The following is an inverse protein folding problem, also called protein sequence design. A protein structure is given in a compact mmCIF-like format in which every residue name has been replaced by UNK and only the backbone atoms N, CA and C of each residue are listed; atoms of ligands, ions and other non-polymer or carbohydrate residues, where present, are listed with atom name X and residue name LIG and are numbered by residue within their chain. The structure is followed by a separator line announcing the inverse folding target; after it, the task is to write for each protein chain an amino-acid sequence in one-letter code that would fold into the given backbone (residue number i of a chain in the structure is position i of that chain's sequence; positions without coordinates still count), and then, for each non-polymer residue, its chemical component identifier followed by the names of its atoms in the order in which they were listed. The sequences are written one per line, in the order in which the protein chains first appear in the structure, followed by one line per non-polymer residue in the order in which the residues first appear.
data_IF_199049311799
#
_entry.id   IF_199049311799
#
_cell.length_a   1.000
_cell.length_b   1.000
_cell.length_c   1.000
_cell.angle_alpha   90.00
_cell.angle_beta   90.00
_cell.angle_gamma   90.00
#
_symmetry.space_group_name_H-M   'P 1'
#
loop_
_entity.id
_entity.type
_entity.pdbx_description
1 polymer ?
#
# COMPACT_ATOMS: atom_id res chain seq x y z
N UNK A 1 68.40 21.62 -80.80
CA UNK A 1 68.39 20.63 -79.94
C UNK A 1 67.80 21.28 -78.54
N UNK A 2 66.79 21.11 -78.10
CA UNK A 2 66.88 21.70 -76.90
C UNK A 2 66.46 20.87 -76.04
N UNK A 3 67.02 20.31 -74.97
CA UNK A 3 66.36 19.40 -73.80
C UNK A 3 65.96 19.94 -73.19
N UNK A 4 65.07 19.20 -72.81
CA UNK A 4 64.28 19.33 -71.59
C UNK A 4 64.68 18.12 -70.54
N UNK A 5 64.66 19.12 -69.38
CA UNK A 5 65.07 18.39 -67.85
C UNK A 5 63.47 18.53 -67.58
N UNK A 6 63.60 16.56 -67.29
CA UNK A 6 61.86 16.55 -66.28
C UNK A 6 62.54 16.77 -64.62
N UNK A 7 62.19 17.22 -64.13
CA UNK A 7 62.14 17.45 -62.95
C UNK A 7 61.19 16.37 -62.45
N UNK A 8 61.59 15.83 -61.41
CA UNK A 8 61.08 14.61 -60.74
C UNK A 8 60.79 15.16 -59.15
N UNK A 9 59.49 15.45 -59.16
CA UNK A 9 59.07 16.09 -57.13
C UNK A 9 58.70 14.58 -56.65
N UNK A 10 59.43 14.15 -55.98
CA UNK A 10 59.36 13.34 -55.22
C UNK A 10 58.01 13.58 -53.76
N UNK A 11 56.76 13.59 -53.86
CA UNK A 11 55.78 13.46 -52.97
C UNK A 11 55.91 12.61 -51.80
N UNK A 12 56.82 13.90 -50.76
CA UNK A 12 56.43 13.38 -49.48
C UNK A 12 55.36 13.06 -48.97
N UNK A 13 55.12 11.93 -48.80
CA UNK A 13 53.88 11.26 -48.01
C UNK A 13 53.82 11.46 -46.51
N UNK A 14 53.17 13.00 -46.03
CA UNK A 14 53.00 13.17 -44.71
C UNK A 14 52.40 11.66 -43.96
N UNK A 15 53.14 10.81 -43.34
CA UNK A 15 51.80 9.52 -42.47
C UNK A 15 50.92 10.76 -41.44
N UNK A 16 49.74 9.96 -41.39
CA UNK A 16 48.38 10.41 -40.85
C UNK A 16 49.17 10.66 -39.56
N UNK A 17 48.24 11.59 -38.83
CA UNK A 17 48.60 11.50 -37.64
C UNK A 17 47.46 10.49 -37.06
N UNK A 18 48.67 10.16 -36.20
CA UNK A 18 47.56 9.13 -34.80
C UNK A 18 47.01 10.26 -34.11
N UNK A 19 45.47 9.07 -34.17
CA UNK A 19 44.43 9.70 -33.53
C UNK A 19 44.17 8.95 -32.16
N UNK A 20 43.66 9.20 -31.16
CA UNK A 20 43.26 8.59 -30.09
C UNK A 20 41.97 9.10 -30.25
N UNK A 21 41.20 7.72 -30.05
CA UNK A 21 39.56 7.96 -29.48
C UNK A 21 39.03 7.09 -28.18
N UNK A 22 38.78 7.87 -26.97
CA UNK A 22 38.04 7.50 -26.14
C UNK A 22 36.51 7.65 -26.41
N UNK A 23 35.88 6.62 -26.02
CA UNK A 23 34.59 6.36 -25.77
C UNK A 23 33.69 6.71 -26.54
N UNK A 24 34.48 6.71 -27.99
CA UNK A 24 33.94 6.95 -29.36
C UNK A 24 33.57 8.54 -29.56
N UNK A 25 34.64 8.96 -29.18
CA UNK A 25 35.16 10.91 -29.02
C UNK A 25 36.60 10.54 -28.93
N UNK A 26 36.81 11.40 -30.69
CA UNK A 26 38.61 11.86 -30.65
C UNK A 26 39.01 12.91 -29.48
N UNK A 27 40.09 12.74 -28.95
CA UNK A 27 40.37 13.34 -28.12
C UNK A 27 41.97 13.70 -28.12
N UNK A 28 41.23 15.54 -28.73
CA UNK A 28 42.46 16.63 -28.44
C UNK A 28 43.69 16.39 -27.03
N UNK A 29 44.63 16.39 -28.21
CA UNK A 29 46.06 16.33 -26.86
C UNK A 29 46.97 17.45 -27.24
N UNK A 30 47.51 18.27 -26.18
CA UNK A 30 48.82 19.02 -26.20
C UNK A 30 49.83 18.42 -26.57
N UNK A 31 50.04 16.78 -26.15
CA UNK A 31 51.15 16.31 -26.84
C UNK A 31 50.86 14.77 -27.38
N UNK A 32 51.30 15.38 -29.19
CA UNK A 32 50.72 14.01 -29.88
C UNK A 32 51.19 12.86 -29.18
N UNK A 33 50.45 12.01 -29.92
CA UNK A 33 51.28 10.31 -30.02
C UNK A 33 52.37 10.14 -31.25
N UNK A 34 53.53 9.27 -30.65
CA UNK A 34 54.62 8.69 -30.99
C UNK A 34 54.98 7.91 -31.45
N UNK A 35 55.10 7.20 -32.68
CA UNK A 35 55.61 5.72 -33.20
C UNK A 35 57.06 5.78 -32.88
N UNK A 36 57.82 5.30 -31.84
CA UNK A 36 58.87 4.64 -31.23
C UNK A 36 58.80 3.21 -31.60
N UNK A 37 60.22 2.53 -31.74
CA UNK A 37 60.55 1.02 -31.86
C UNK A 37 59.38 0.48 -32.40
N UNK A 38 58.54 0.90 -33.05
CA UNK A 38 57.17 0.15 -33.43
C UNK A 38 56.35 0.22 -32.37
N UNK A 39 56.64 1.20 -31.02
CA UNK A 39 55.26 1.20 -30.07
C UNK A 39 54.81 2.73 -30.21
N UNK A 40 53.47 2.93 -30.04
CA UNK A 40 52.90 3.84 -30.30
C UNK A 40 53.17 4.98 -28.39
N UNK A 41 53.98 5.91 -28.42
CA UNK A 41 53.84 6.15 -27.03
C UNK A 41 52.61 7.48 -27.11
N UNK A 42 51.74 7.33 -26.15
CA UNK A 42 50.49 7.96 -25.56
C UNK A 42 51.01 8.74 -24.31
N UNK A 43 49.46 10.12 -24.74
CA UNK A 43 49.79 10.78 -23.20
C UNK A 43 48.87 10.48 -22.70
N UNK A 44 49.58 8.98 -21.42
CA UNK A 44 48.92 8.95 -20.22
C UNK A 44 48.41 9.54 -19.56
N UNK A 45 48.33 11.08 -19.29
CA UNK A 45 47.55 11.93 -18.62
C UNK A 45 46.16 12.18 -19.14
N UNK A 46 46.04 12.77 -20.56
CA UNK A 46 45.00 12.81 -21.43
C UNK A 46 44.23 11.81 -21.07
N UNK A 47 45.03 10.80 -21.19
CA UNK A 47 43.36 9.66 -21.31
C UNK A 47 42.95 9.41 -20.40
N UNK A 48 44.26 8.97 -19.15
CA UNK A 48 43.57 8.84 -17.91
C UNK A 48 42.34 10.07 -16.87
N UNK A 49 42.93 11.24 -17.45
CA UNK A 49 41.71 12.49 -16.85
C UNK A 49 40.44 12.19 -18.07
N UNK A 50 40.96 11.92 -19.32
CA UNK A 50 39.64 11.56 -19.90
C UNK A 50 38.69 10.19 -19.67
N UNK A 51 39.22 9.54 -19.02
CA UNK A 51 38.67 8.50 -18.15
C UNK A 51 38.06 8.55 -16.75
N UNK A 52 38.29 9.73 -16.31
CA UNK A 52 38.21 10.33 -15.37
C UNK A 52 38.62 9.80 -14.23
N UNK A 53 39.98 9.40 -14.38
CA UNK A 53 40.93 9.77 -13.02
C UNK A 53 42.15 10.78 -12.79
N UNK A 54 42.19 10.95 -12.02
CA UNK A 54 43.01 11.94 -10.81
C UNK A 54 44.45 11.55 -11.77
N UNK A 55 45.24 11.90 -11.88
CA UNK A 55 46.67 12.05 -12.54
C UNK A 55 47.74 12.75 -11.42
N UNK A 56 48.75 12.28 -10.13
CA UNK A 56 49.50 12.98 -9.68
C UNK A 56 50.95 12.62 -10.06
N UNK A 57 51.78 13.63 -10.42
CA UNK A 57 53.06 13.39 -10.37
C UNK A 57 54.06 13.36 -9.35
N UNK A 58 54.75 12.59 -9.17
CA UNK A 58 56.03 12.34 -8.12
C UNK A 58 57.48 12.93 -8.57
N UNK A 59 57.74 13.68 -8.63
CA UNK A 59 59.26 14.27 -9.32
C UNK A 59 60.07 14.21 -8.32
N UNK A 60 60.07 13.41 -7.10
CA UNK A 60 61.17 12.99 -6.63
C UNK A 60 61.50 11.97 -6.93
N UNK A 61 60.39 10.91 -6.50
CA UNK A 61 60.26 9.28 -7.14
C UNK A 61 60.39 9.18 -8.29
N UNK A 62 59.99 10.31 -8.98
CA UNK A 62 59.96 9.79 -11.16
C UNK A 62 58.62 8.81 -10.93
N UNK A 63 57.78 8.65 -10.48
CA UNK A 63 56.48 8.11 -10.35
C UNK A 63 55.70 8.66 -10.73
N UNK A 64 54.57 8.15 -11.63
CA UNK A 64 53.38 8.69 -11.63
C UNK A 64 52.31 7.94 -10.97
N UNK A 65 51.40 8.15 -10.55
CA UNK A 65 50.07 7.83 -9.73
C UNK A 65 48.70 8.15 -10.46
N UNK A 66 48.43 7.14 -10.62
CA UNK A 66 46.75 7.40 -11.40
C UNK A 66 45.50 7.15 -10.37
N UNK A 67 44.70 7.72 -9.68
CA UNK A 67 44.45 7.61 -8.99
C UNK A 67 42.52 7.08 -9.75
N UNK A 68 41.60 5.86 -9.88
CA UNK A 68 40.58 6.22 -10.17
C UNK A 68 39.50 6.46 -9.29
N UNK A 69 39.22 7.60 -9.65
CA UNK A 69 38.06 7.97 -8.65
C UNK A 69 37.09 6.97 -8.59
N UNK A 70 36.89 6.05 -7.58
CA UNK A 70 35.52 5.31 -7.23
C UNK A 70 34.57 5.85 -7.49
N UNK A 71 33.57 6.47 -8.74
CA UNK A 71 32.79 6.43 -9.14
C UNK A 71 31.99 6.03 -7.75
N UNK A 72 31.21 6.95 -6.76
CA UNK A 72 30.56 6.54 -6.18
C UNK A 72 29.78 5.16 -6.46
N UNK A 73 30.32 3.97 -6.02
CA UNK A 73 29.35 3.04 -6.47
C UNK A 73 27.94 3.76 -5.90
N UNK A 74 26.98 3.35 -6.66
CA UNK A 74 25.33 3.41 -6.64
C UNK A 74 24.89 2.61 -5.64
N UNK A 75 24.59 3.16 -4.22
CA UNK A 75 24.56 2.67 -3.38
C UNK A 75 24.47 1.47 -3.29
N UNK A 76 24.81 0.25 -2.47
CA UNK A 76 24.46 -0.77 -2.70
C UNK A 76 23.38 -1.66 -2.37
N UNK A 77 22.72 -2.52 -3.39
CA UNK A 77 21.48 -3.07 -3.21
C UNK A 77 20.34 -2.01 -2.67
N UNK A 78 20.57 -2.38 -0.93
CA UNK A 78 20.03 -1.93 -0.07
C UNK A 78 19.69 -0.40 -0.04
N UNK A 79 20.42 0.12 -0.61
CA UNK A 79 20.21 1.90 -0.62
C UNK A 79 18.96 2.09 -1.78
N UNK A 80 19.36 0.90 -3.02
CA UNK A 80 18.12 1.29 -4.28
C UNK A 80 16.49 0.92 -3.62
N UNK A 81 17.07 -0.44 -3.24
CA UNK A 81 15.55 -0.66 -2.18
C UNK A 81 14.69 0.14 -1.58
N UNK A 82 15.42 0.65 -0.57
CA UNK A 82 15.01 1.63 0.05
C UNK A 82 14.59 3.01 -0.74
N UNK A 83 14.98 3.49 -1.29
CA UNK A 83 14.82 4.24 -2.38
C UNK A 83 13.21 4.36 -3.43
N UNK A 84 13.21 3.05 -3.46
CA UNK A 84 12.45 2.41 -4.56
C UNK A 84 10.86 2.55 -3.69
N UNK A 85 10.96 1.51 -2.54
CA UNK A 85 10.17 1.63 -1.19
C UNK A 85 9.43 3.28 -0.48
N UNK A 86 10.46 3.79 -0.72
CA UNK A 86 10.05 5.75 -0.58
C UNK A 86 9.13 6.10 -1.63
N UNK A 87 9.52 5.57 -2.76
CA UNK A 87 8.48 5.72 -4.14
C UNK A 87 7.37 5.27 -3.44
N UNK A 88 7.28 3.90 -3.65
CA UNK A 88 6.14 3.38 -3.56
C UNK A 88 4.95 4.02 -2.26
N UNK A 89 5.94 4.26 -1.01
CA UNK A 89 5.27 4.45 0.17
C UNK A 89 4.42 6.25 0.00
N UNK A 90 5.49 6.36 -0.48
CA UNK A 90 5.09 8.12 -0.69
C UNK A 90 4.06 7.97 -1.46
N UNK A 91 3.75 7.41 -2.86
CA UNK A 91 2.39 7.37 -3.34
C UNK A 91 1.68 6.57 -2.88
N UNK A 92 1.71 5.65 -2.31
CA UNK A 92 0.46 5.05 -1.54
C UNK A 92 -0.71 6.14 -0.37
N UNK A 93 0.65 6.91 0.12
CA UNK A 93 0.30 7.40 1.44
C UNK A 93 -0.38 8.63 0.45
N UNK A 94 -0.23 9.16 -0.75
CA UNK A 94 -0.87 10.04 -2.00
C UNK A 94 -2.28 9.52 -2.67
N UNK A 95 -2.59 8.50 -2.19
CA UNK A 95 -3.77 7.57 -2.98
C UNK A 95 -4.83 8.44 -2.86
N UNK A 96 -5.20 9.10 -1.61
CA UNK A 96 -6.23 9.60 -1.07
C UNK A 96 -6.52 11.15 -1.38
N UNK A 97 -5.27 11.56 -2.09
CA UNK A 97 -5.34 13.20 -2.62
C UNK A 97 -5.62 13.16 -4.23
N UNK A 98 -5.92 12.24 -4.94
CA UNK A 98 -6.43 12.37 -6.08
C UNK A 98 -7.67 11.30 -6.30
N UNK A 99 -8.97 12.43 -6.14
CA UNK A 99 -10.25 11.40 -6.48
C UNK A 99 -10.94 11.45 -8.09
N UNK A 100 -10.76 10.00 -8.03
CA UNK A 100 -11.71 9.61 -9.62
C UNK A 100 -12.66 10.65 -9.76
N UNK A 101 -13.47 10.79 -8.65
CA UNK A 101 -14.61 11.46 -8.49
C UNK A 101 -14.42 12.87 -8.83
N UNK A 102 -13.43 13.64 -8.86
CA UNK A 102 -13.24 15.20 -9.13
C UNK A 102 -13.45 15.42 -10.88
N UNK A 103 -14.04 16.44 -10.97
CA UNK A 103 -14.32 16.82 -12.59
C UNK A 103 -13.07 16.78 -13.43
N UNK A 104 -13.13 16.29 -14.04
CA UNK A 104 -12.38 16.20 -15.42
C UNK A 104 -10.96 17.24 -15.35
N UNK A 105 -11.50 18.52 -15.35
CA UNK A 105 -11.02 19.34 -15.69
C UNK A 105 -9.91 19.88 -14.47
N UNK A 106 -9.84 19.61 -13.09
CA UNK A 106 -9.03 19.37 -12.39
C UNK A 106 -8.32 18.07 -11.73
N UNK A 107 -9.17 16.95 -12.71
CA UNK A 107 -8.21 15.87 -12.24
C UNK A 107 -6.80 15.71 -12.93
N UNK A 108 -6.65 16.55 -13.88
CA UNK A 108 -5.10 16.08 -14.39
C UNK A 108 -4.13 16.90 -14.02
N UNK A 109 -4.72 18.53 -13.62
CA UNK A 109 -3.64 19.11 -12.40
C UNK A 109 -3.32 18.12 -11.28
N UNK A 110 -4.99 17.85 -10.38
CA UNK A 110 -4.86 17.08 -9.25
C UNK A 110 -3.75 15.84 -8.84
N UNK A 111 -3.87 14.94 -10.30
CA UNK A 111 -2.77 14.12 -10.74
C UNK A 111 -1.32 14.68 -10.77
N UNK A 112 -0.85 15.86 -11.15
CA UNK A 112 0.63 16.28 -11.51
C UNK A 112 0.76 16.83 -10.32
N UNK A 113 0.12 17.37 -9.80
CA UNK A 113 0.63 17.73 -8.00
C UNK A 113 0.77 16.99 -7.25
N UNK A 114 0.20 15.38 -7.12
CA UNK A 114 0.24 14.73 -6.21
C UNK A 114 1.36 13.87 -6.63
N UNK A 115 1.36 13.17 -7.66
CA UNK A 115 1.94 11.90 -7.98
C UNK A 115 3.17 12.47 -9.21
N UNK A 116 3.32 13.19 -9.80
CA UNK A 116 4.19 14.16 -10.33
C UNK A 116 5.65 13.93 -10.43
N UNK A 117 5.89 14.00 -9.29
CA UNK A 117 7.00 13.40 -8.81
C UNK A 117 7.78 11.91 -8.58
N UNK A 118 6.43 11.05 -8.18
CA UNK A 118 6.48 9.84 -8.40
C UNK A 118 5.95 8.96 -9.39
N UNK A 119 6.04 9.42 -10.20
CA UNK A 119 5.09 8.58 -11.69
C UNK A 119 5.61 9.35 -12.55
N UNK A 120 5.38 8.07 -13.63
CA UNK A 120 6.54 8.72 -15.21
C UNK A 120 5.09 9.33 -15.53
N UNK A 121 5.83 10.56 -16.61
CA UNK A 121 4.63 11.04 -17.01
C UNK A 121 3.53 10.70 -18.21
N UNK A 122 4.50 9.62 -19.07
CA UNK A 122 3.35 8.59 -19.88
C UNK A 122 2.02 7.99 -19.23
N UNK A 123 2.40 7.86 -17.65
CA UNK A 123 1.65 6.31 -17.11
C UNK A 123 0.20 7.53 -16.84
N UNK A 124 1.29 9.11 -16.20
CA UNK A 124 0.11 10.34 -15.67
C UNK A 124 -1.02 10.24 -16.87
N UNK A 125 -0.21 10.44 -17.80
CA UNK A 125 -1.20 10.83 -19.82
C UNK A 125 -2.19 9.60 -19.49
N UNK A 126 -2.00 8.28 -19.51
CA UNK A 126 -2.73 7.12 -19.54
C UNK A 126 -3.99 7.12 -18.53
N UNK A 127 -3.67 7.76 -16.97
CA UNK A 127 -4.53 8.14 -16.64
C UNK A 127 -5.39 8.86 -16.63
N UNK A 128 -5.21 9.66 -17.05
CA UNK A 128 -5.91 11.01 -17.45
C UNK A 128 -6.55 10.91 -18.28
N UNK A 129 -6.53 9.93 -19.13
CA UNK A 129 -7.60 9.49 -20.54
C UNK A 129 -8.40 8.37 -19.77
N UNK A 130 -7.96 7.34 -19.33
CA UNK A 130 -8.45 6.75 -18.63
C UNK A 130 -8.61 6.83 -16.77
N UNK A 131 -9.13 7.36 -16.44
CA UNK A 131 -9.12 8.07 -14.80
C UNK A 131 -9.48 6.29 -13.91
N UNK A 132 -9.89 5.39 -14.49
CA UNK A 132 -10.59 4.21 -13.80
C UNK A 132 -9.22 3.14 -13.54
N UNK A 133 -8.40 3.42 -14.08
CA UNK A 133 -7.08 2.36 -14.30
C UNK A 133 -6.05 3.05 -13.59
N UNK A 134 -6.19 4.37 -12.92
CA UNK A 134 -5.52 4.53 -11.31
C UNK A 134 -5.72 4.53 -10.50
N UNK A 135 -5.07 4.31 -9.39
CA UNK A 135 -5.25 3.71 -8.07
C UNK A 135 -5.48 5.24 -7.13
N UNK A 136 -6.75 5.36 -6.63
CA UNK A 136 -7.08 6.51 -5.74
C UNK A 136 -8.16 6.77 -5.33
N UNK A 137 -8.69 7.74 -4.74
CA UNK A 137 -10.15 7.95 -4.10
C UNK A 137 -11.25 7.14 -4.92
N UNK A 138 -12.22 6.59 -4.81
CA UNK A 138 -12.94 5.78 -5.66
C UNK A 138 -14.78 6.24 -5.24
N UNK A 139 -14.53 6.32 -3.78
CA UNK A 139 -15.71 6.22 -2.41
C UNK A 139 -15.22 7.13 -1.62
N UNK A 140 -16.34 7.69 -0.98
CA UNK A 140 -15.82 8.11 0.57
C UNK A 140 -15.59 7.61 1.64
N UNK A 141 -15.95 6.16 1.85
CA UNK A 141 -15.59 5.15 2.46
C UNK A 141 -15.73 3.80 2.32
N UNK A 142 -15.03 2.43 2.41
CA UNK A 142 -13.63 2.70 2.69
C UNK A 142 -12.26 3.63 1.67
N UNK A 143 -11.64 3.95 2.16
CA UNK A 143 -10.52 4.58 1.14
C UNK A 143 -9.12 4.23 1.93
N UNK A 144 -8.52 4.50 0.08
CA UNK A 144 -7.04 4.22 0.84
C UNK A 144 -6.01 5.27 1.05
N UNK A 145 -5.76 4.44 2.11
CA UNK A 145 -4.44 4.99 3.36
C UNK A 145 -3.14 4.97 2.94
N UNK A 146 -2.39 3.79 2.59
CA UNK A 146 -0.42 3.43 2.31
C UNK A 146 -1.14 2.27 1.31
N UNK A 147 0.04 1.85 1.33
CA UNK A 147 0.77 0.51 0.82
C UNK A 147 1.60 0.04 1.44
N UNK A 148 1.00 -1.04 1.60
CA UNK A 148 2.22 -2.17 2.44
C UNK A 148 2.87 -2.92 1.56
N UNK A 149 3.91 -2.68 1.30
CA UNK A 149 5.16 -3.35 0.46
C UNK A 149 5.25 -4.84 1.22
N UNK A 150 4.67 -5.97 0.21
CA UNK A 150 5.21 -7.41 0.58
C UNK A 150 6.74 -7.91 0.41
N UNK A 151 6.84 -7.27 -1.23
CA UNK A 151 8.02 -8.11 -1.85
C UNK A 151 8.59 -7.28 -2.77
N UNK A 152 9.68 -7.16 -3.32
CA UNK A 152 9.95 -6.05 -3.73
C UNK A 152 11.68 -6.55 -4.66
N UNK A 153 11.80 -6.69 -5.81
CA UNK A 153 12.40 -7.65 -6.67
C UNK A 153 12.54 -6.74 -8.22
N UNK A 154 14.31 -6.73 -8.25
CA UNK A 154 15.11 -6.16 -9.40
C UNK A 154 14.36 -7.39 -10.60
N UNK A 155 13.80 -7.04 -11.56
CA UNK A 155 13.29 -8.01 -12.71
C UNK A 155 14.27 -7.65 -14.11
N UNK A 156 14.70 -6.42 -13.69
CA UNK A 156 15.87 -5.95 -15.55
C UNK A 156 16.58 -4.82 -14.78
N UNK A 157 18.13 -4.44 -15.01
CA UNK A 157 18.43 -3.36 -14.66
C UNK A 157 18.13 -2.32 -14.33
N UNK A 158 17.86 -1.43 -13.29
CA UNK A 158 17.68 -0.30 -12.85
C UNK A 158 16.39 -0.22 -13.43
N UNK A 159 14.80 -1.31 -12.64
CA UNK A 159 13.95 -1.74 -12.53
C UNK A 159 13.53 -2.92 -11.35
N UNK A 160 12.22 -2.53 -10.63
CA UNK A 160 12.05 -3.12 -9.31
C UNK A 160 10.64 -3.09 -9.72
N UNK A 161 10.35 -4.45 -9.70
CA UNK A 161 8.56 -4.86 -9.50
C UNK A 161 8.20 -5.27 -7.82
N UNK A 162 7.32 -4.09 -7.34
CA UNK A 162 6.84 -4.40 -6.23
C UNK A 162 5.61 -4.61 -6.04
N UNK A 163 5.65 -6.01 -5.28
CA UNK A 163 3.98 -6.37 -4.66
C UNK A 163 3.55 -5.87 -3.46
N UNK A 164 2.16 -5.60 -2.97
CA UNK A 164 1.81 -4.73 -2.05
C UNK A 164 0.39 -5.04 -2.09
N UNK A 165 0.13 -4.37 -0.80
CA UNK A 165 -1.35 -4.16 -0.59
C UNK A 165 -1.73 -2.81 -0.43
N UNK A 166 -3.09 -1.73 -0.87
CA UNK A 166 -3.58 -0.81 -0.64
C UNK A 166 -4.06 -1.16 0.19
N UNK A 167 -4.17 -1.19 1.53
CA UNK A 167 -4.85 -0.52 2.83
C UNK A 167 -5.72 0.53 2.44
N UNK A 168 -7.18 0.08 2.84
CA UNK A 168 -8.41 0.94 2.87
C UNK A 168 -8.93 0.60 4.12
N UNK A 169 -9.26 1.88 4.70
CA UNK A 169 -9.51 2.36 5.95
C UNK A 169 -10.48 2.93 6.09
N UNK A 170 -11.38 2.64 7.45
CA UNK A 170 -12.93 3.95 7.27
C UNK A 170 -12.33 4.77 8.10
N UNK A 171 -13.47 6.00 8.88
CA UNK A 171 -13.52 6.54 9.50
C UNK A 171 -13.14 6.30 11.11
N UNK A 172 -13.55 5.09 11.17
CA UNK A 172 -13.19 4.07 12.78
C UNK A 172 -11.67 3.66 12.66
N UNK A 173 -11.56 3.14 11.59
CA UNK A 173 -10.26 2.38 12.09
C UNK A 173 -9.00 3.15 11.68
N UNK A 174 -9.06 4.40 11.32
CA UNK A 174 -7.86 5.84 11.23
C UNK A 174 -8.09 6.03 12.93
N UNK A 175 -8.79 6.21 13.47
CA UNK A 175 -9.02 6.68 14.67
C UNK A 175 -8.95 5.48 16.05
N UNK A 176 -8.93 4.19 15.81
CA UNK A 176 -8.83 3.02 16.69
C UNK A 176 -7.56 1.94 16.34
N UNK A 177 -7.64 2.06 15.24
CA UNK A 177 -6.20 1.22 14.37
C UNK A 177 -7.59 0.36 13.87
N UNK A 178 -6.78 -0.72 12.26
CA UNK A 178 -7.44 -1.61 11.63
C UNK A 178 -7.16 -1.54 10.20
N UNK A 179 -8.11 -2.55 9.66
CA UNK A 179 -7.90 -2.52 7.83
C UNK A 179 -9.36 -2.49 7.89
N UNK A 180 -9.69 -2.10 6.83
CA UNK A 180 -11.02 -2.23 6.46
C UNK A 180 -11.31 -3.24 5.27
N UNK A 181 -10.10 -3.11 4.08
CA UNK A 181 -10.32 -3.84 3.34
C UNK A 181 -8.73 -3.45 2.57
N UNK A 182 -8.25 -4.61 1.97
CA UNK A 182 -6.81 -4.83 1.43
C UNK A 182 -6.67 -4.96 -0.04
N UNK A 183 -6.31 -4.24 -0.97
CA UNK A 183 -6.27 -4.51 -2.45
C UNK A 183 -4.90 -4.72 -2.94
N UNK A 184 -4.87 -6.11 -3.30
CA UNK A 184 -3.27 -6.52 -4.22
C UNK A 184 -3.12 -5.14 -4.98
N UNK A 185 -1.73 -4.60 -5.01
CA UNK A 185 -1.41 -4.07 -6.32
C UNK A 185 0.42 -4.32 -6.31
N UNK A 186 0.53 -4.45 -8.26
CA UNK A 186 1.72 -4.23 -8.46
C UNK A 186 2.13 -3.30 -8.90
N UNK A 187 3.40 -3.09 -9.03
CA UNK A 187 3.90 -1.37 -9.33
C UNK A 187 5.37 -2.10 -9.98
N UNK A 188 5.64 -1.28 -11.01
CA UNK A 188 6.66 -1.39 -11.94
C UNK A 188 7.42 -0.01 -11.35
N UNK A 189 8.56 0.12 -11.19
CA UNK A 189 9.60 1.23 -10.97
C UNK A 189 10.59 1.19 -11.16
N UNK A 190 11.13 2.07 -12.09
CA UNK A 190 12.15 2.30 -13.20
C UNK A 190 13.10 3.67 -12.88
N UNK A 191 14.51 3.50 -13.02
CA UNK A 191 15.29 4.45 -12.95
C UNK A 191 15.14 5.36 -14.21
N UNK A 192 14.52 6.93 -14.32
CA UNK A 192 14.30 7.66 -15.26
C UNK A 192 15.50 9.24 -15.10
N UNK A 193 16.33 8.66 -15.52
CA UNK A 193 17.99 9.83 -15.43
C UNK A 193 17.66 9.54 -14.09
N UNK A 194 17.69 10.28 -12.79
CA UNK A 194 18.80 10.83 -11.55
C UNK A 194 17.24 10.01 -10.46
N UNK A 195 15.98 10.17 -11.09
CA UNK A 195 15.24 9.78 -9.99
C UNK A 195 14.32 8.49 -10.61
N UNK A 196 13.41 7.52 -9.29
CA UNK A 196 12.72 6.38 -9.46
C UNK A 196 11.36 7.10 -9.85
N UNK A 197 11.08 6.06 -10.38
CA UNK A 197 9.20 6.86 -11.17
C UNK A 197 8.48 5.63 -11.30
N UNK A 198 7.10 5.42 -10.91
CA UNK A 198 6.56 3.85 -10.92
C UNK A 198 5.94 4.68 -13.03
N UNK A 199 6.06 3.47 -13.60
CA UNK A 199 6.32 3.24 -14.50
C UNK A 199 5.26 2.42 -15.36
N UNK A 200 4.51 1.01 -14.06
CA UNK A 200 3.39 0.82 -14.37
C UNK A 200 2.78 0.64 -12.86
N UNK A 201 1.15 0.12 -13.16
CA UNK A 201 0.19 -0.35 -11.90
C UNK A 201 -0.47 -1.60 -12.06
N UNK A 202 -0.62 -2.33 -11.98
CA UNK A 202 -1.84 -3.36 -11.77
C UNK A 202 -2.56 -3.63 -10.80
N UNK A 203 -3.91 -3.52 -10.30
CA UNK A 203 -4.48 -3.33 -9.30
C UNK A 203 -5.24 -5.17 -9.60
N UNK A 204 -4.83 -6.02 -8.71
CA UNK A 204 -5.45 -7.10 -8.92
C UNK A 204 -7.22 -7.02 -7.69
N UNK A 205 -8.15 -7.69 -8.62
CA UNK A 205 -9.67 -8.06 -7.52
C UNK A 205 -8.98 -7.07 -5.91
N UNK A 206 -9.83 -7.64 -5.29
CA UNK A 206 -10.01 -7.00 -3.92
C UNK A 206 -9.69 -8.84 -3.58
N UNK A 207 -8.16 -8.55 -2.58
CA UNK A 207 -7.96 -10.08 -1.68
C UNK A 207 -9.13 -9.71 -0.72
N UNK A 208 -9.78 -11.36 -1.05
CA UNK A 208 -10.78 -11.14 0.62
C UNK A 208 -10.14 -11.02 1.25
N UNK A 209 -10.09 -10.52 2.14
CA UNK A 209 -10.25 -9.96 3.44
C UNK A 209 -10.50 -11.12 4.27
N UNK A 210 -9.57 -12.25 4.99
CA UNK A 210 -10.07 -12.98 5.93
C UNK A 210 -11.05 -12.80 6.63
N UNK A 211 -12.39 -12.75 6.04
CA UNK A 211 -13.40 -12.82 7.17
C UNK A 211 -12.93 -13.49 8.58
N UNK A 212 -13.46 -12.70 9.74
CA UNK A 212 -13.37 -13.54 11.18
C UNK A 212 -14.81 -13.93 10.83
N UNK A 213 -15.06 -15.47 10.78
CA UNK A 213 -16.06 -16.00 11.00
C UNK A 213 -16.55 -16.45 12.55
N UNK A 214 -17.11 -15.87 13.13
CA UNK A 214 -17.74 -16.53 14.34
C UNK A 214 -18.61 -17.52 14.13
N UNK A 215 -18.51 -18.99 14.07
CA UNK A 215 -19.70 -19.80 13.92
C UNK A 215 -20.53 -19.80 15.54
N UNK A 216 -21.38 -20.19 15.89
CA UNK A 216 -22.02 -20.46 17.01
C UNK A 216 -22.87 -22.03 16.49
N UNK A 217 -22.52 -22.80 16.19
CA UNK A 217 -23.33 -23.95 16.07
C UNK A 217 -24.65 -24.24 17.61
N UNK A 218 -24.40 -23.57 18.48
CA UNK A 218 -25.16 -24.13 19.61
C UNK A 218 -26.38 -23.36 19.33
N UNK A 219 -26.71 -22.53 18.70
CA UNK A 219 -28.06 -21.74 18.17
C UNK A 219 -28.18 -21.31 16.51
N UNK A 220 -27.01 -21.72 15.73
CA UNK A 220 -26.84 -22.05 14.46
C UNK A 220 -27.08 -20.35 14.11
N UNK A 221 -25.70 -20.06 13.79
CA UNK A 221 -25.79 -18.37 13.50
C UNK A 221 -24.23 -18.78 13.25
N UNK A 222 -24.01 -17.91 11.84
CA UNK A 222 -22.77 -17.11 12.25
C UNK A 222 -22.71 -15.83 12.07
N UNK A 223 -21.37 -14.93 12.93
CA UNK A 223 -21.49 -13.73 12.35
C UNK A 223 -20.29 -13.18 12.24
N UNK A 224 -20.22 -12.27 11.25
CA UNK A 224 -18.69 -11.93 10.55
C UNK A 224 -18.24 -10.83 10.97
N UNK A 225 -17.01 -10.52 11.30
CA UNK A 225 -16.24 -9.71 11.77
C UNK A 225 -14.93 -9.03 11.21
N UNK A 226 -14.75 -7.67 11.36
CA UNK A 226 -13.61 -7.11 10.67
C UNK A 226 -12.52 -7.92 11.80
N UNK A 227 -11.31 -7.63 10.42
CA UNK A 227 -9.82 -7.96 10.74
C UNK A 227 -9.71 -7.82 12.41
N UNK A 228 -10.05 -6.20 12.89
CA UNK A 228 -9.81 -5.19 13.98
C UNK A 228 -10.07 -6.23 15.37
N UNK A 229 -11.15 -7.39 15.11
CA UNK A 229 -11.66 -8.25 16.10
C UNK A 229 -10.95 -9.69 16.14
N UNK A 230 -9.64 -9.97 15.40
CA UNK A 230 -8.90 -11.12 15.66
C UNK A 230 -8.55 -11.53 17.09
N UNK A 231 -8.66 -12.00 17.41
CA UNK A 231 -8.78 -12.81 18.66
C UNK A 231 -9.99 -12.34 19.87
N UNK A 232 -10.77 -12.46 19.26
CA UNK A 232 -12.10 -11.75 19.96
C UNK A 232 -12.50 -12.86 21.13
N UNK A 233 -12.90 -12.76 21.93
CA UNK A 233 -13.29 -14.29 22.70
C UNK A 233 -15.34 -14.17 22.92
N UNK A 234 -15.64 -15.03 23.31
CA UNK A 234 -17.03 -15.27 23.63
C UNK A 234 -17.40 -14.99 24.86
N UNK A 235 -18.06 -14.35 25.86
CA UNK A 235 -18.66 -14.87 26.99
C UNK A 235 -20.66 -14.51 26.88
N UNK A 236 -20.95 -15.82 27.85
CA UNK A 236 -22.20 -16.21 28.18
C UNK A 236 -22.87 -15.62 29.38
N UNK A 237 -23.78 -14.47 29.04
CA UNK A 237 -24.78 -14.20 30.31
C UNK A 237 -26.30 -14.36 29.93
N UNK A 238 -26.88 -13.87 31.01
CA UNK A 238 -28.55 -14.45 30.60
C UNK A 238 -29.01 -12.63 30.60
N UNK A 239 -30.09 -12.57 29.90
CA UNK A 239 -31.00 -11.74 30.08
C UNK A 239 -32.20 -11.97 30.76
N UNK A 240 -32.68 -11.20 31.26
CA UNK A 240 -33.94 -11.15 31.90
C UNK A 240 -35.20 -10.08 31.62
N UNK A 241 -36.50 -10.94 31.15
CA UNK A 241 -37.41 -10.00 31.35
C UNK A 241 -38.47 -10.15 32.75
N UNK A 242 -39.09 -8.78 32.66
CA UNK A 242 -40.08 -8.33 34.27
C UNK A 242 -41.36 -8.56 33.92
N UNK A 243 -42.11 -9.37 34.72
CA UNK A 243 -43.86 -8.77 34.67
C UNK A 243 -43.72 -6.83 34.56
N UNK A 244 -44.82 -6.47 33.55
CA UNK A 244 -44.97 -5.27 33.85
C UNK A 244 -45.80 -4.74 34.97
N UNK A 245 -46.51 -5.41 35.86
CA UNK A 245 -47.66 -5.37 37.06
C UNK A 245 -46.62 -5.60 38.01
N UNK A 246 -45.28 -6.19 37.99
CA UNK A 246 -44.62 -7.38 39.10
C UNK A 246 -43.29 -6.77 38.68
N UNK A 247 -42.67 -5.81 39.00
CA UNK A 247 -41.57 -5.56 38.12
C UNK A 247 -39.90 -6.10 38.74
N UNK A 248 -40.40 -6.74 40.02
CA UNK A 248 -39.77 -7.61 40.15
C UNK A 248 -39.45 -8.66 39.91
N UNK A 249 -40.43 -9.65 39.56
CA UNK A 249 -41.04 -10.78 39.01
C UNK A 249 -39.92 -11.13 37.66
N UNK A 250 -39.79 -12.10 37.63
CA UNK A 250 -39.06 -12.22 36.42
C UNK A 250 -39.87 -12.96 35.68
N UNK A 251 -40.25 -12.86 34.83
CA UNK A 251 -41.70 -13.82 33.88
C UNK A 251 -40.81 -14.05 32.42
N UNK A 252 -39.52 -13.83 31.86
CA UNK A 252 -38.53 -14.64 31.08
C UNK A 252 -37.09 -14.97 31.20
N UNK A 253 -36.42 -15.49 30.15
CA UNK A 253 -35.30 -15.48 30.63
C UNK A 253 -34.36 -15.98 29.54
N UNK A 254 -33.26 -15.63 29.25
CA UNK A 254 -32.44 -16.20 28.00
C UNK A 254 -30.81 -16.31 27.46
N UNK A 255 -30.48 -16.56 26.74
CA UNK A 255 -29.15 -16.31 26.37
C UNK A 255 -28.26 -15.09 26.57
N UNK A 256 -27.32 -14.66 26.50
CA UNK A 256 -26.97 -13.22 25.95
C UNK A 256 -25.51 -13.58 25.98
N UNK A 257 -25.35 -13.97 24.43
CA UNK A 257 -23.93 -14.04 23.85
C UNK A 257 -23.34 -12.60 23.52
N UNK A 258 -21.87 -12.60 24.02
CA UNK A 258 -21.01 -11.45 23.80
C UNK A 258 -19.85 -11.76 23.28
N UNK A 259 -19.52 -11.03 22.22
CA UNK A 259 -18.42 -11.01 21.52
C UNK A 259 -17.54 -9.95 21.99
N UNK A 260 -16.54 -10.56 22.68
CA UNK A 260 -16.14 -9.53 23.33
C UNK A 260 -14.70 -9.11 22.51
N UNK A 261 -14.26 -7.58 22.50
CA UNK A 261 -13.38 -7.43 21.47
C UNK A 261 -11.90 -7.52 22.15
N UNK A 262 -10.94 -7.99 21.54
CA UNK A 262 -9.89 -8.54 21.95
C UNK A 262 -9.19 -7.44 22.82
N UNK A 263 -9.22 -5.93 22.78
CA UNK A 263 -8.64 -4.75 23.51
C UNK A 263 -9.38 -4.64 24.70
N UNK A 264 -10.60 -5.19 25.30
CA UNK A 264 -11.42 -5.40 26.19
C UNK A 264 -10.64 -5.38 27.74
N UNK A 265 -10.86 -4.15 28.84
CA UNK A 265 -10.31 -4.78 30.10
C UNK A 265 -11.36 -4.11 30.84
N UNK A 266 -11.63 -4.64 32.09
CA UNK A 266 -12.21 -4.33 33.19
C UNK A 266 -11.54 -2.71 33.49
N UNK A 267 -10.13 -2.31 33.42
CA UNK A 267 -9.88 -1.26 33.37
C UNK A 267 -10.36 0.07 32.23
N UNK A 268 -10.57 -0.32 31.17
CA UNK A 268 -10.39 0.54 29.85
C UNK A 268 -11.72 -0.22 29.09
N UNK A 269 -12.91 -0.53 29.85
CA UNK A 269 -14.13 -1.14 29.13
C UNK A 269 -14.31 -0.53 27.28
N UNK A 270 -14.33 -1.38 26.85
CA UNK A 270 -14.93 -1.26 25.00
C UNK A 270 -15.95 -1.82 24.70
N UNK A 271 -16.72 -1.42 23.71
CA UNK A 271 -18.14 -1.55 23.28
C UNK A 271 -17.67 -3.37 23.08
N UNK A 272 -18.26 -4.10 23.82
CA UNK A 272 -18.50 -5.65 22.81
C UNK A 272 -19.78 -5.54 22.59
N UNK A 273 -20.41 -6.78 20.92
CA UNK A 273 -21.19 -6.83 20.87
C UNK A 273 -22.08 -7.64 21.28
N UNK A 274 -23.04 -7.72 22.19
CA UNK A 274 -24.08 -8.18 22.81
C UNK A 274 -25.45 -9.05 21.68
N UNK A 275 -25.38 -10.17 21.56
CA UNK A 275 -26.82 -11.17 21.07
C UNK A 275 -27.52 -11.46 21.62
N UNK A 276 -28.77 -11.31 21.96
CA UNK A 276 -29.46 -11.90 22.72
C UNK A 276 -30.37 -13.10 22.44
N UNK A 277 -30.42 -13.91 22.74
CA UNK A 277 -30.97 -15.65 21.81
C UNK A 277 -32.52 -15.47 22.59
N UNK A 278 -33.64 -15.68 21.80
CA UNK A 278 -34.67 -15.94 22.30
C UNK A 278 -35.49 -17.05 21.65
N UNK A 279 -36.48 -17.67 21.80
CA UNK A 279 -37.05 -18.36 21.04
C UNK A 279 -38.25 -17.91 20.67
N UNK A 280 -38.85 -18.27 19.10
CA UNK A 280 -39.73 -17.26 18.99
C UNK A 280 -41.35 -17.34 19.90
N UNK A 281 -41.62 -18.37 20.87
CA UNK A 281 -42.42 -17.55 21.36
C UNK A 281 -42.12 -16.92 22.53
N UNK A 282 -40.87 -16.56 22.94
CA UNK A 282 -40.58 -15.36 24.20
C UNK A 282 -40.46 -13.97 23.40
N UNK A 283 -40.25 -13.81 22.01
CA UNK A 283 -40.10 -12.80 21.33
C UNK A 283 -41.47 -12.43 20.97
N UNK A 284 -42.63 -13.54 20.32
CA UNK A 284 -44.46 -13.20 20.27
C UNK A 284 -44.55 -12.45 21.83
N UNK A 285 -44.22 -13.20 22.89
CA UNK A 285 -44.37 -12.55 24.12
C UNK A 285 -43.99 -11.27 24.65
N UNK A 286 -43.21 -10.91 24.04
CA UNK A 286 -42.21 -9.77 24.17
C UNK A 286 -43.03 -8.52 23.87
N UNK A 287 -43.09 -9.08 22.38
CA UNK A 287 -43.50 -7.47 21.28
C UNK A 287 -45.32 -7.64 21.87
N UNK A 288 -45.96 -8.84 22.27
CA UNK A 288 -47.31 -8.53 22.81
C UNK A 288 -47.56 -7.62 24.40
N UNK A 289 -46.39 -7.34 24.92
CA UNK A 289 -46.57 -7.44 26.30
C UNK A 289 -46.46 -7.66 27.06
N UNK A 290 -46.24 -9.01 27.33
CA UNK A 290 -46.65 -9.94 28.74
C UNK A 290 -45.13 -9.81 29.12
N UNK A 291 -44.10 -9.55 28.93
CA UNK A 291 -43.10 -8.87 29.46
C UNK A 291 -41.70 -8.02 28.43
N UNK A 292 -40.88 -7.05 29.98
CA UNK A 292 -40.29 -6.09 29.32
C UNK A 292 -38.84 -6.67 29.48
N UNK A 293 -38.23 -6.19 28.71
CA UNK A 293 -36.23 -6.43 29.07
C UNK A 293 -36.02 -4.64 29.19
N UNK A 294 -35.76 -4.63 30.23
CA UNK A 294 -35.21 -3.57 31.10
C UNK A 294 -35.81 -2.52 31.20
N UNK A 295 -35.38 -1.16 31.58
CA UNK A 295 -36.14 -0.13 31.62
C UNK A 295 -37.05 0.63 30.74
N UNK A 296 -35.93 0.33 29.71
CA UNK A 296 -36.19 1.70 28.42
C UNK A 296 -37.45 1.73 27.83
N UNK A 297 -38.24 2.46 27.17
CA UNK A 297 -38.82 2.80 26.56
C UNK A 297 -38.82 1.96 25.48
N UNK A 298 -38.10 1.57 24.35
CA UNK A 298 -37.44 1.13 23.54
C UNK A 298 -37.13 -0.52 23.62
N UNK A 299 -37.75 -1.44 22.95
CA UNK A 299 -37.22 -2.59 23.24
C UNK A 299 -35.52 -3.35 22.38
N UNK A 300 -35.14 -4.28 22.60
CA UNK A 300 -34.76 -5.31 21.69
C UNK A 300 -34.62 -4.65 20.43
N UNK A 301 -33.68 -5.10 19.51
CA UNK A 301 -33.78 -4.59 18.21
C UNK A 301 -33.35 -6.32 17.53
N UNK A 302 -34.67 -6.95 16.08
CA UNK A 302 -33.85 -7.59 15.70
C UNK A 302 -33.15 -7.85 14.88
N UNK A 303 -31.66 -8.63 14.82
CA UNK A 303 -30.49 -9.04 13.89
C UNK A 303 -30.67 -9.60 12.68
N UNK A 304 -31.23 -11.12 13.05
CA UNK A 304 -31.97 -11.82 12.24
C UNK A 304 -32.65 -13.13 12.77
N UNK A 305 -33.01 -14.46 12.26
CA UNK A 305 -33.58 -15.56 12.68
C UNK A 305 -33.82 -17.10 12.16
N UNK A 306 -33.45 -17.81 12.45
CA UNK A 306 -33.80 -19.07 12.40
C UNK A 306 -34.89 -19.92 12.68
N UNK A 307 -35.12 -21.38 12.64
CA UNK A 307 -36.35 -22.08 12.69
C UNK A 307 -36.50 -22.01 14.03
N UNK A 308 -35.91 -21.67 15.05
CA UNK A 308 -35.71 -22.03 16.22
C UNK A 308 -35.74 -20.65 17.21
N UNK A 309 -34.78 -19.83 16.76
CA UNK A 309 -34.77 -18.72 17.72
C UNK A 309 -34.43 -17.23 16.83
N UNK A 310 -34.68 -16.44 17.73
CA UNK A 310 -34.55 -14.87 17.11
C UNK A 310 -33.41 -14.39 17.99
N UNK A 311 -32.45 -13.57 17.08
CA UNK A 311 -31.39 -12.72 17.46
C UNK A 311 -31.53 -11.70 17.84
N UNK A 312 -31.28 -10.80 18.63
CA UNK A 312 -31.58 -9.36 18.82
C UNK A 312 -30.37 -8.73 19.68
N UNK A 313 -30.41 -7.61 19.36
CA UNK A 313 -29.22 -6.44 19.83
C UNK A 313 -30.40 -6.03 21.37
N UNK A 314 -30.06 -6.06 22.61
CA UNK A 314 -30.24 -5.34 23.62
C UNK A 314 -30.80 -3.76 23.83
N UNK A 315 -31.52 -2.78 23.70
CA UNK A 315 -32.27 -1.66 24.11
C UNK A 315 -31.13 -1.04 24.65
N UNK A 316 -30.65 0.03 23.43
CA UNK A 316 -29.71 0.96 23.91
C UNK A 316 -28.49 0.41 24.72
N UNK A 317 -27.61 -0.74 24.03
CA UNK A 317 -26.58 -2.08 24.33
C UNK A 317 -25.04 -0.44 24.46
N UNK A 318 -25.02 0.39 23.75
CA UNK A 318 -24.24 1.53 23.66
C UNK A 318 -24.04 2.85 24.46
N UNK A 319 -25.34 3.03 24.93
CA UNK A 319 -26.13 4.42 25.46
C UNK A 319 -24.81 5.08 26.54
N UNK A 320 -24.24 4.16 27.11
CA UNK A 320 -22.87 4.45 27.93
C UNK A 320 -21.93 5.01 26.96
N UNK A 321 -22.01 5.38 25.49
CA UNK A 321 -20.82 5.59 24.67
C UNK A 321 -19.29 5.33 24.65
N UNK A 322 -19.06 3.49 25.58
CA UNK A 322 -17.85 3.55 25.51
C UNK A 322 -17.25 3.31 24.63
N UNK A 323 -15.61 3.21 24.49
CA UNK A 323 -14.93 2.94 23.83
C UNK A 323 -15.36 2.15 22.55
N UNK A 324 -14.79 2.19 21.09
CA UNK A 324 -15.48 1.52 19.95
C UNK A 324 -16.75 1.47 20.12
N UNK A 325 -17.69 2.31 20.69
CA UNK A 325 -19.43 2.27 19.84
C UNK A 325 -19.26 2.11 18.60
N UNK A 326 -18.74 3.38 18.15
CA UNK A 326 -18.77 3.47 16.67
C UNK A 326 -18.78 2.58 15.33
N UNK A 327 -16.79 1.96 16.23
CA UNK A 327 -17.27 0.11 15.05
C UNK A 327 -18.27 -0.97 15.01
N UNK A 328 -18.61 -1.01 16.55
CA UNK A 328 -19.74 -1.95 16.59
C UNK A 328 -20.90 -1.44 15.45
N UNK A 329 -21.23 0.12 15.97
CA UNK A 329 -22.63 0.17 15.10
C UNK A 329 -21.93 -0.09 13.98
N UNK A 330 -20.96 0.65 12.99
CA UNK A 330 -20.68 0.35 11.44
C UNK A 330 -20.44 -1.16 10.99
N UNK A 331 -19.98 -2.12 12.18
CA UNK A 331 -20.40 -3.44 11.82
C UNK A 331 -21.54 -3.76 12.27
N UNK A 332 -22.61 -3.35 12.76
CA UNK A 332 -24.00 -3.70 12.64
C UNK A 332 -24.74 -3.50 11.45
N UNK A 333 -24.42 -1.92 11.08
CA UNK A 333 -25.14 -1.73 9.76
C UNK A 333 -24.70 -2.73 8.37
N UNK A 334 -23.77 -3.85 8.67
CA UNK A 334 -23.30 -4.45 7.38
C UNK A 334 -24.75 -5.65 7.79
N UNK A 335 -25.31 -5.96 8.17
CA UNK A 335 -25.60 -6.67 8.31
C UNK A 335 -25.27 -8.30 8.78
N UNK A 336 -24.18 -8.32 9.77
CA UNK A 336 -23.02 -9.26 10.11
C UNK A 336 -23.36 -10.54 10.65
N UNK A 337 -24.67 -10.77 11.32
CA UNK A 337 -25.12 -11.95 11.34
C UNK A 337 -26.24 -12.72 10.58
N UNK A 338 -25.83 -13.97 10.17
CA UNK A 338 -26.23 -14.67 9.35
C UNK A 338 -27.02 -16.22 10.40
N UNK A 339 -28.02 -16.22 10.02
CA UNK A 339 -29.06 -17.11 10.53
C UNK A 339 -28.89 -18.31 9.33
N UNK A 340 -28.75 -19.60 10.32
CA UNK A 340 -28.95 -20.67 9.64
C UNK A 340 -30.51 -21.19 9.36
N UNK A 341 -30.96 -20.77 8.36
CA UNK A 341 -32.52 -20.87 7.82
C UNK A 341 -32.89 -22.61 8.29
N UNK A 342 -32.30 -23.62 7.78
CA UNK A 342 -32.54 -25.19 8.23
C UNK A 342 -32.03 -25.66 9.61
N UNK A 343 -31.64 -24.68 10.75
CA UNK A 343 -31.51 -24.93 11.66
C UNK A 343 -32.73 -25.16 12.30
N UNK A 344 -33.19 -26.61 13.49
CA UNK A 344 -34.24 -27.52 13.45
C UNK A 344 -34.38 -27.28 15.07
#
# INVERSE_FOLDING_TARGET
MLLLTITVIAAARALAPIKIVVNGSELETDVAPVLEKGRVLAPVRAIAEKLGAEVIWDGENNTVYINTIKQAEEPEGKDIEEKVADVVETFGARLQKVSLLAPEEILEQSMQENYGDLVAPQLLEEWAREPLKAPGRQVSSPWPERIEILALEETAPNTYQVKGEIIEVTSVELAEGGIAARRPVTLVVEKKGNSWLITAVTLDDYGEAEEIVYNNDEYGFRFILPESWAGYTIVTEQWEGFDPEAPETVAAQGPLLIIRHPQWTAEKPRQDIPIMVFTHAQWEAMENGEFHIGAAPIGPKELDRNGKYVFALPARYNFAFPEGYEEVEAILETDPLEANENYI
#
